data_IF_238061251089
#
_entry.id   IF_238061251089
#
_cell.length_a   1.000
_cell.length_b   1.000
_cell.length_c   1.000
_cell.angle_alpha   90.00
_cell.angle_beta   90.00
_cell.angle_gamma   90.00
#
_symmetry.space_group_name_H-M   'P 1'
#
loop_
_entity.id
_entity.type
_entity.pdbx_description
1 polymer ?
#
# COMPACT_ATOMS: atom_id res chain seq x y z
N UNK A 1 -1.93 -2.44 18.56
CA UNK A 1 -1.55 -3.05 17.47
C UNK A 1 -1.76 -4.69 17.77
N UNK A 2 -1.77 -5.33 16.59
CA UNK A 2 -1.87 -6.78 17.00
C UNK A 2 -0.44 -7.19 17.54
N UNK A 3 -0.61 -7.91 18.99
CA UNK A 3 -0.01 -8.51 20.10
C UNK A 3 1.04 -9.44 19.29
N UNK A 4 2.06 -9.34 18.32
CA UNK A 4 3.05 -10.60 18.21
C UNK A 4 3.61 -10.91 19.24
N UNK A 5 3.40 -12.60 19.58
CA UNK A 5 4.17 -13.33 20.64
C UNK A 5 3.82 -14.52 20.14
N UNK A 6 5.60 -15.02 19.88
CA UNK A 6 5.80 -15.93 19.67
C UNK A 6 5.64 -17.65 20.88
N UNK A 7 5.42 -16.79 22.15
CA UNK A 7 5.35 -17.90 23.21
C UNK A 7 4.11 -18.62 22.96
N UNK A 8 2.96 -17.42 22.04
CA UNK A 8 1.44 -18.42 22.13
C UNK A 8 1.42 -19.12 21.09
N UNK A 9 2.09 -19.23 20.08
CA UNK A 9 2.13 -19.66 18.54
C UNK A 9 2.45 -21.20 19.00
N UNK A 10 1.37 -22.14 18.56
CA UNK A 10 1.45 -23.80 18.28
C UNK A 10 2.39 -24.30 18.00
N UNK A 11 2.96 -23.90 17.28
CA UNK A 11 4.62 -24.21 16.39
C UNK A 11 5.93 -24.06 17.43
N UNK A 12 5.82 -23.27 18.31
CA UNK A 12 6.57 -22.45 18.99
C UNK A 12 6.44 -23.73 20.59
N UNK A 13 5.19 -23.85 21.04
CA UNK A 13 5.10 -24.88 22.18
C UNK A 13 5.57 -25.84 21.73
N UNK A 14 5.10 -26.31 20.50
CA UNK A 14 5.55 -28.14 20.21
C UNK A 14 7.09 -28.04 19.70
N UNK A 15 7.72 -27.19 19.38
CA UNK A 15 9.13 -27.82 18.88
C UNK A 15 9.81 -27.38 20.31
N UNK A 16 9.21 -26.59 20.99
CA UNK A 16 9.78 -26.65 22.31
C UNK A 16 10.01 -27.51 23.49
N UNK A 17 8.71 -28.66 23.41
CA UNK A 17 8.69 -29.46 23.89
C UNK A 17 9.65 -31.07 24.07
N UNK A 18 10.13 -31.68 25.50
CA UNK A 18 11.08 -32.44 25.28
C UNK A 18 10.64 -33.76 24.39
N UNK A 19 9.67 -34.27 24.52
CA UNK A 19 9.55 -35.56 23.85
C UNK A 19 8.12 -35.53 23.11
N UNK A 20 8.10 -36.02 21.80
CA UNK A 20 6.95 -36.47 20.87
C UNK A 20 6.58 -37.39 20.30
N UNK A 21 5.96 -38.73 21.23
CA UNK A 21 6.45 -40.00 20.17
C UNK A 21 5.41 -40.59 19.68
N UNK A 22 4.47 -39.72 18.94
CA UNK A 22 3.50 -40.50 17.52
C UNK A 22 3.62 -39.67 16.47
N UNK A 23 2.91 -40.50 15.38
CA UNK A 23 2.73 -40.09 13.93
C UNK A 23 1.72 -38.73 13.74
N UNK A 24 1.01 -39.22 15.04
CA UNK A 24 -0.25 -37.57 15.45
C UNK A 24 0.80 -36.23 15.30
N UNK A 25 1.85 -36.90 15.71
CA UNK A 25 2.90 -35.40 16.08
C UNK A 25 3.48 -34.90 15.09
N UNK A 26 3.31 -35.34 13.41
CA UNK A 26 3.70 -35.05 12.34
C UNK A 26 3.03 -33.85 11.87
N UNK A 27 1.61 -34.53 12.00
CA UNK A 27 0.61 -33.70 11.32
C UNK A 27 0.30 -32.58 11.99
N UNK A 28 0.12 -32.54 13.75
CA UNK A 28 0.33 -31.36 14.52
C UNK A 28 0.98 -30.39 14.09
N UNK A 29 2.42 -30.82 13.83
CA UNK A 29 3.67 -29.64 13.35
C UNK A 29 3.88 -29.11 12.24
N UNK A 30 2.98 -29.85 11.34
CA UNK A 30 2.46 -29.54 9.98
C UNK A 30 1.47 -28.46 10.11
N UNK A 31 0.23 -28.83 10.72
CA UNK A 31 -0.43 -27.59 10.66
C UNK A 31 0.02 -26.44 11.21
N UNK A 32 0.79 -26.51 12.86
CA UNK A 32 0.96 -25.46 13.71
C UNK A 32 2.48 -25.08 12.95
N UNK A 33 3.19 -24.99 11.67
CA UNK A 33 3.58 -24.59 10.75
C UNK A 33 2.64 -23.35 9.67
N UNK A 34 1.63 -24.24 9.12
CA UNK A 34 0.89 -23.60 8.69
C UNK A 34 -0.08 -22.22 9.19
N UNK A 35 -0.36 -22.72 9.80
CA UNK A 35 -0.90 -21.19 10.93
C UNK A 35 0.01 -20.18 11.21
N UNK A 36 1.48 -20.82 12.20
CA UNK A 36 2.63 -19.67 11.49
C UNK A 36 2.65 -19.05 10.73
N UNK A 37 2.96 -19.32 9.50
CA UNK A 37 2.55 -19.12 8.41
C UNK A 37 1.73 -17.68 7.72
N UNK A 38 0.57 -17.94 8.46
CA UNK A 38 -0.38 -17.54 7.87
C UNK A 38 -0.43 -16.20 9.12
N UNK A 39 -0.33 -16.20 9.68
CA UNK A 39 -0.60 -15.78 10.74
C UNK A 39 0.89 -14.40 10.61
N UNK A 40 2.09 -14.84 10.22
CA UNK A 40 3.22 -14.20 9.97
C UNK A 40 2.71 -13.39 9.07
N UNK A 41 2.76 -13.51 7.97
CA UNK A 41 2.23 -13.11 6.51
C UNK A 41 1.07 -12.07 7.04
N UNK A 42 0.36 -12.05 7.73
CA UNK A 42 -0.73 -11.55 8.46
C UNK A 42 -0.37 -10.13 9.43
N UNK A 43 0.08 -10.64 10.27
CA UNK A 43 1.27 -9.14 10.94
C UNK A 43 2.04 -8.93 10.31
N UNK A 44 3.04 -8.93 9.19
CA UNK A 44 3.55 -8.46 8.23
C UNK A 44 3.20 -7.34 7.68
N UNK A 45 1.56 -7.82 7.08
CA UNK A 45 0.66 -7.43 6.33
C UNK A 45 -0.08 -5.89 7.08
N UNK A 46 0.04 -6.03 8.26
CA UNK A 46 -0.68 -5.17 9.15
C UNK A 46 0.22 -4.48 9.45
N UNK A 47 0.97 -4.58 10.07
CA UNK A 47 2.25 -3.47 10.59
C UNK A 47 3.11 -2.99 9.48
N UNK A 48 3.16 -1.89 9.48
CA UNK A 48 3.61 -0.98 8.40
C UNK A 48 5.17 -0.36 8.84
N UNK A 49 5.13 -0.06 10.26
CA UNK A 49 6.42 0.18 10.59
C UNK A 49 7.83 -0.85 10.12
N UNK A 50 8.61 -0.81 9.42
CA UNK A 50 9.68 -1.64 8.78
C UNK A 50 11.00 -2.27 10.40
N UNK A 51 11.12 -1.22 10.93
CA UNK A 51 11.62 -1.56 12.06
C UNK A 51 11.31 -2.12 13.20
N UNK A 52 9.87 -2.02 13.03
CA UNK A 52 8.95 -3.21 14.38
C UNK A 52 9.03 -4.55 13.40
N UNK A 53 8.62 -4.50 12.38
CA UNK A 53 8.47 -6.07 11.92
C UNK A 53 10.20 -6.70 11.96
N UNK A 54 10.83 -6.06 11.46
CA UNK A 54 12.77 -6.40 11.71
C UNK A 54 12.90 -6.99 12.90
N UNK A 55 12.37 -6.20 13.81
CA UNK A 55 12.81 -6.37 15.15
C UNK A 55 11.98 -7.86 15.72
N UNK A 56 10.53 -7.71 15.21
CA UNK A 56 10.23 -8.92 15.45
C UNK A 56 10.40 -10.71 14.70
N UNK A 57 10.75 -10.19 13.37
CA UNK A 57 11.75 -11.26 12.81
C UNK A 57 12.90 -12.13 13.68
N UNK A 58 13.78 -10.57 13.96
CA UNK A 58 15.26 -11.23 14.61
C UNK A 58 14.87 -12.04 15.76
N UNK A 59 14.10 -11.56 16.85
CA UNK A 59 13.54 -11.89 18.23
C UNK A 59 13.10 -13.50 17.98
N UNK A 60 12.33 -13.52 16.75
CA UNK A 60 11.78 -14.39 16.19
C UNK A 60 12.96 -16.23 16.28
N UNK A 61 13.57 -15.27 15.22
CA UNK A 61 15.06 -16.14 14.60
C UNK A 61 15.47 -16.17 15.83
N UNK A 62 15.90 -15.25 16.72
CA UNK A 62 16.95 -15.91 17.68
C UNK A 62 16.24 -17.11 18.29
N UNK A 63 15.22 -17.08 19.17
CA UNK A 63 13.96 -18.15 19.57
C UNK A 63 14.76 -19.01 19.09
N UNK A 64 13.83 -19.39 17.85
CA UNK A 64 13.83 -20.37 17.21
C UNK A 64 15.36 -21.26 17.16
N UNK A 65 16.18 -20.80 16.59
CA UNK A 65 18.23 -20.71 16.69
C UNK A 65 18.71 -21.55 17.60
N UNK A 66 18.12 -20.57 18.60
CA UNK A 66 18.20 -21.03 20.53
C UNK A 66 17.54 -22.36 20.82
N UNK A 67 16.34 -23.12 19.92
CA UNK A 67 15.21 -24.32 19.80
C UNK A 67 16.42 -24.94 19.28
N UNK A 68 17.01 -24.83 18.03
CA UNK A 68 17.51 -25.67 16.98
C UNK A 68 18.91 -26.03 17.44
N UNK A 69 19.38 -25.35 18.31
CA UNK A 69 20.96 -25.39 19.02
C UNK A 69 20.99 -25.93 19.89
N UNK A 70 19.76 -26.67 20.87
CA UNK A 70 19.70 -27.34 21.72
C UNK A 70 19.07 -28.88 21.23
N UNK A 71 18.34 -28.90 20.06
CA UNK A 71 17.94 -30.17 19.63
C UNK A 71 18.96 -30.97 18.97
N UNK A 72 20.46 -29.91 18.74
CA UNK A 72 21.79 -30.46 17.91
C UNK A 72 22.64 -30.70 19.08
N UNK A 73 22.50 -30.43 20.16
CA UNK A 73 23.23 -30.55 21.01
C UNK A 73 23.05 -31.25 21.94
N UNK A 74 21.58 -31.68 22.49
CA UNK A 74 21.16 -32.83 23.47
C UNK A 74 20.14 -33.36 22.58
N UNK A 75 20.13 -34.48 21.61
CA UNK A 75 19.27 -34.96 20.51
C UNK A 75 18.16 -35.63 21.32
N UNK A 76 16.32 -35.47 21.11
CA UNK A 76 15.85 -36.61 22.08
C UNK A 76 15.33 -37.42 19.99
N UNK A 77 14.66 -38.08 20.66
CA UNK A 77 13.97 -38.95 19.45
C UNK A 77 13.39 -38.48 18.08
N UNK A 78 13.06 -37.12 18.31
CA UNK A 78 12.45 -36.77 17.49
C UNK A 78 13.11 -35.33 16.68
N UNK A 79 14.53 -35.17 17.10
CA UNK A 79 15.32 -34.00 16.88
C UNK A 79 15.49 -33.81 15.74
N UNK A 80 15.83 -34.58 14.76
CA UNK A 80 15.56 -34.44 13.50
C UNK A 80 14.39 -34.00 12.35
N UNK A 81 13.27 -34.41 12.97
CA UNK A 81 11.97 -34.07 12.45
C UNK A 81 12.12 -32.32 12.80
N UNK A 82 12.03 -32.48 14.15
CA UNK A 82 12.15 -30.61 14.80
C UNK A 82 12.74 -29.89 13.83
N UNK A 83 14.46 -29.97 13.78
CA UNK A 83 15.20 -29.26 13.05
C UNK A 83 15.31 -29.46 11.82
N UNK A 84 14.39 -30.05 10.86
CA UNK A 84 13.64 -29.84 9.38
C UNK A 84 12.60 -28.81 9.58
N UNK A 85 11.95 -28.93 10.56
CA UNK A 85 10.86 -27.61 10.52
C UNK A 85 11.47 -26.32 11.53
N UNK A 86 12.19 -26.35 12.35
CA UNK A 86 13.33 -25.17 12.77
C UNK A 86 14.19 -24.54 11.35
N UNK A 87 14.76 -25.47 10.62
CA UNK A 87 14.81 -24.63 9.32
C UNK A 87 14.33 -24.06 8.40
N UNK A 88 13.03 -24.68 8.31
CA UNK A 88 12.30 -24.26 7.47
C UNK A 88 11.48 -22.91 8.01
N UNK A 89 11.43 -22.63 9.56
CA UNK A 89 11.47 -21.51 9.61
C UNK A 89 12.37 -20.28 10.17
N UNK A 90 13.52 -20.37 10.22
CA UNK A 90 14.38 -19.96 9.77
C UNK A 90 14.69 -19.32 8.66
N UNK A 91 14.56 -20.53 7.62
CA UNK A 91 14.81 -19.64 6.07
C UNK A 91 13.26 -18.86 6.02
N UNK A 92 11.77 -18.87 6.22
CA UNK A 92 10.67 -18.25 6.10
C UNK A 92 11.34 -16.98 6.59
N UNK A 93 12.08 -16.97 7.79
CA UNK A 93 11.88 -15.35 8.82
C UNK A 93 12.68 -14.69 7.80
N UNK A 94 14.45 -15.80 7.86
CA UNK A 94 15.35 -14.92 6.78
C UNK A 94 15.03 -14.09 5.13
N UNK A 95 14.27 -14.84 4.51
CA UNK A 95 13.10 -14.65 3.53
C UNK A 95 12.52 -13.22 3.53
N UNK A 96 11.01 -12.92 4.36
CA UNK A 96 10.66 -12.28 4.75
C UNK A 96 11.90 -11.24 5.40
N UNK A 97 12.75 -11.09 5.88
CA UNK A 97 13.56 -10.14 6.35
C UNK A 97 14.58 -9.52 4.44
N UNK A 98 14.72 -10.32 3.90
CA UNK A 98 15.00 -9.91 2.69
C UNK A 98 14.40 -9.34 2.01
N UNK A 99 12.98 -10.18 1.57
CA UNK A 99 11.62 -9.35 1.35
C UNK A 99 11.65 -7.85 1.43
N UNK A 100 11.69 -7.01 3.12
CA UNK A 100 11.50 -5.86 3.70
C UNK A 100 12.75 -5.41 3.31
N UNK A 101 14.13 -5.48 3.12
CA UNK A 101 14.86 -5.01 2.92
C UNK A 101 15.20 -4.24 1.36
N UNK A 102 14.70 -5.47 0.57
CA UNK A 102 14.13 -5.20 -0.95
C UNK A 102 12.96 -4.08 -0.76
N UNK A 103 12.05 -3.98 -0.04
CA UNK A 103 10.85 -2.95 -0.14
C UNK A 103 11.75 -1.72 0.02
N UNK A 104 12.82 -1.67 0.92
CA UNK A 104 13.39 -0.63 0.91
C UNK A 104 14.46 0.19 0.46
N UNK A 105 15.08 -1.10 -0.12
CA UNK A 105 15.98 -0.68 -1.41
C UNK A 105 15.29 -0.12 -2.75
N UNK A 106 14.15 -0.70 -3.48
CA UNK A 106 13.58 -0.31 -4.75
C UNK A 106 11.99 -0.50 -4.09
N UNK A 107 11.82 0.63 -3.31
CA UNK A 107 10.20 0.87 -2.70
C UNK A 107 9.74 0.85 -4.35
N UNK A 108 9.97 1.60 -5.59
CA UNK A 108 9.16 1.00 -6.63
C UNK A 108 8.36 -0.15 -7.12
N UNK A 109 8.91 -1.05 -7.06
CA UNK A 109 8.55 -2.58 -6.81
C UNK A 109 7.65 -2.91 -5.93
N UNK A 110 7.87 -2.01 -4.72
CA UNK A 110 6.63 -2.83 -3.94
C UNK A 110 5.52 -1.82 -3.89
N UNK A 111 4.74 -1.13 -4.41
CA UNK A 111 4.00 -0.05 -4.46
C UNK A 111 2.43 -0.96 -4.59
N UNK A 112 1.90 -1.02 -3.39
CA UNK A 112 0.87 -1.71 -3.47
C UNK A 112 0.02 -0.13 -3.39
N UNK A 113 -0.76 0.24 -4.93
CA UNK A 113 -1.63 1.01 -5.31
C UNK A 113 -2.65 1.42 -4.40
N UNK A 114 -3.40 0.45 -3.00
CA UNK A 114 -3.75 0.77 -2.24
C UNK A 114 -3.48 1.12 -1.01
N UNK A 115 -2.39 2.29 -1.38
CA UNK A 115 -1.99 3.33 -0.13
C UNK A 115 -2.23 4.60 -0.63
N UNK A 116 -2.76 5.07 0.16
CA UNK A 116 -3.60 6.38 -0.24
C UNK A 116 -2.18 7.51 -0.37
N UNK A 117 -1.58 8.17 -2.00
CA UNK A 117 -0.68 8.77 -2.09
C UNK A 117 -2.14 10.04 -2.12
N UNK A 118 -1.59 10.54 -0.93
CA UNK A 118 -1.77 12.07 -0.49
C UNK A 118 -0.94 13.36 -1.03
N UNK A 119 -1.30 14.41 -2.12
CA UNK A 119 -0.85 15.11 -2.78
C UNK A 119 -0.35 16.24 -1.78
N UNK A 120 1.28 16.37 -2.39
CA UNK A 120 1.78 17.65 -1.20
C UNK A 120 1.16 18.83 -1.64
N UNK A 121 0.50 19.30 -2.72
CA UNK A 121 -0.54 19.84 -2.75
C UNK A 121 -1.39 20.35 -2.63
N UNK A 122 -2.17 21.52 -2.09
CA UNK A 122 -3.64 22.16 -1.23
C UNK A 122 -4.16 22.99 -2.69
N UNK A 123 -5.52 23.14 -2.53
CA UNK A 123 -6.09 24.37 -3.19
C UNK A 123 -6.32 25.27 -2.68
N UNK A 124 -5.59 26.64 -2.63
CA UNK A 124 -5.87 27.84 -2.17
C UNK A 124 -7.09 28.28 -2.46
N UNK A 125 -8.39 27.86 -2.01
CA UNK A 125 -9.62 28.02 -1.58
C UNK A 125 -9.85 29.48 -1.48
N UNK A 126 -8.70 30.59 -1.58
CA UNK A 126 -9.47 31.98 -1.47
C UNK A 126 -9.34 32.40 -2.83
N UNK A 127 -8.01 31.91 -3.77
CA UNK A 127 -8.23 32.08 -5.68
C UNK A 127 -9.09 31.06 -6.12
N UNK A 128 -8.94 29.80 -5.90
CA UNK A 128 -9.53 29.22 -6.94
C UNK A 128 -10.41 28.41 -5.62
N UNK A 129 -11.59 28.23 -6.69
CA UNK A 129 -12.86 27.74 -5.92
C UNK A 129 -12.87 26.08 -6.23
N UNK A 130 -13.65 25.43 -5.67
CA UNK A 130 -13.34 23.93 -5.81
C UNK A 130 -14.38 23.80 -7.47
N UNK A 131 -15.39 24.68 -7.39
CA UNK A 131 -16.16 25.01 -8.78
C UNK A 131 -15.47 24.83 -9.96
N UNK A 132 -14.40 25.83 -9.97
CA UNK A 132 -13.19 26.04 -10.69
C UNK A 132 -12.05 24.93 -11.07
N UNK A 133 -11.97 23.95 -10.14
CA UNK A 133 -11.21 22.82 -10.49
C UNK A 133 -12.20 21.28 -10.87
N UNK A 134 -13.66 21.75 -10.95
CA UNK A 134 -15.04 21.22 -11.71
C UNK A 134 -15.18 21.37 -12.38
N UNK A 135 -14.62 22.59 -13.66
CA UNK A 135 -14.77 23.12 -14.92
C UNK A 135 -13.52 22.07 -15.45
N UNK A 136 -12.26 21.99 -15.00
CA UNK A 136 -11.21 21.30 -15.17
C UNK A 136 -11.45 19.89 -15.84
N UNK A 137 -12.21 19.36 -14.65
CA UNK A 137 -12.40 18.33 -14.72
C UNK A 137 -13.68 17.72 -15.95
N UNK A 138 -14.64 18.46 -15.95
CA UNK A 138 -15.44 18.50 -17.16
C UNK A 138 -14.76 18.24 -18.55
N UNK A 139 -13.78 20.10 -18.63
CA UNK A 139 -13.39 20.47 -19.83
C UNK A 139 -12.51 19.18 -20.22
N UNK A 140 -11.44 18.74 -19.42
CA UNK A 140 -11.07 17.23 -19.88
C UNK A 140 -11.84 15.88 -19.97
N UNK A 141 -12.71 15.91 -19.30
CA UNK A 141 -13.26 14.60 -19.62
C UNK A 141 -14.61 14.77 -20.85
N UNK A 142 -15.25 15.72 -21.34
CA UNK A 142 -15.67 15.80 -22.31
C UNK A 142 -14.56 15.90 -23.71
N UNK A 143 -13.41 16.16 -23.47
CA UNK A 143 -13.05 15.88 -24.76
C UNK A 143 -12.60 14.33 -25.21
N UNK A 144 -13.85 14.43 -26.45
CA UNK A 144 -13.69 12.53 -26.99
C UNK A 144 -12.32 12.04 -27.00
N UNK A 145 -11.53 11.02 -26.56
CA UNK A 145 -10.43 10.08 -26.55
C UNK A 145 -9.47 10.97 -26.07
N UNK A 146 -9.90 11.97 -25.34
CA UNK A 146 -8.57 13.06 -24.88
C UNK A 146 -8.12 12.09 -23.12
N UNK A 147 -8.74 11.56 -22.43
CA UNK A 147 -8.13 10.91 -21.61
C UNK A 147 -8.41 9.09 -21.88
N UNK A 148 -7.42 8.07 -21.78
CA UNK A 148 -7.61 6.61 -22.06
C UNK A 148 -7.27 5.92 -20.80
N UNK A 149 -8.08 5.05 -20.33
CA UNK A 149 -7.33 4.12 -19.58
C UNK A 149 -6.48 3.33 -19.77
N UNK A 150 -5.32 2.53 -19.37
CA UNK A 150 -4.28 1.96 -19.52
C UNK A 150 -5.12 0.37 -19.73
N UNK A 151 -6.14 0.29 -19.31
CA UNK A 151 -6.81 -1.33 -19.19
C UNK A 151 -8.28 -0.96 -20.60
N UNK A 152 -7.74 -0.29 -21.21
CA UNK A 152 -8.91 -0.14 -22.41
C UNK A 152 -10.41 0.59 -22.11
N UNK A 153 -10.59 0.37 -20.51
CA UNK A 153 -12.58 0.63 -20.11
C UNK A 153 -12.68 1.69 -20.53
N UNK A 154 -13.85 1.70 -20.60
CA UNK A 154 -14.78 3.07 -20.24
C UNK A 154 -14.43 4.07 -19.14
N UNK A 155 -14.11 5.21 -19.47
CA UNK A 155 -14.21 6.38 -18.07
C UNK A 155 -15.47 7.09 -17.61
N UNK A 156 -15.62 6.97 -16.57
CA UNK A 156 -16.91 7.73 -16.02
C UNK A 156 -15.92 9.12 -15.16
N UNK A 157 -17.10 10.23 -15.53
CA UNK A 157 -16.59 11.69 -14.99
C UNK A 157 -16.23 11.15 -13.52
N UNK A 158 -16.24 10.51 -12.64
CA UNK A 158 -16.06 10.23 -11.00
C UNK A 158 -14.68 9.44 -11.30
N UNK A 159 -14.43 8.89 -11.79
CA UNK A 159 -12.88 8.69 -12.31
C UNK A 159 -11.94 9.54 -12.37
N UNK A 160 -11.92 10.45 -13.40
CA UNK A 160 -11.50 11.82 -13.13
C UNK A 160 -11.50 12.66 -12.12
N UNK A 161 -13.04 13.36 -11.36
CA UNK A 161 -12.95 14.11 -10.22
C UNK A 161 -11.78 13.29 -9.05
N UNK A 162 -12.31 12.05 -8.95
CA UNK A 162 -11.08 11.35 -7.62
C UNK A 162 -10.03 11.46 -7.66
N UNK A 163 -9.34 11.80 -8.97
CA UNK A 163 -8.08 12.48 -9.15
C UNK A 163 -7.80 13.54 -9.01
N UNK A 164 -8.26 14.34 -9.07
CA UNK A 164 -8.06 15.93 -9.17
C UNK A 164 -8.66 16.04 -7.79
N UNK A 165 -9.46 15.01 -6.82
CA UNK A 165 -9.66 15.35 -4.96
C UNK A 165 -8.63 14.95 -4.78
N UNK A 166 -7.55 13.32 -5.00
CA UNK A 166 -6.72 13.49 -4.63
C UNK A 166 -5.54 14.18 -5.20
N UNK A 167 -5.03 14.89 -6.59
CA UNK A 167 -4.39 15.37 -6.59
C UNK A 167 -4.13 17.05 -5.89
N UNK A 168 -5.54 17.86 -5.45
CA UNK A 168 -5.85 18.81 -4.57
C UNK A 168 -5.93 18.81 -3.18
N UNK A 169 -6.04 17.91 -2.65
CA UNK A 169 -6.53 17.07 -1.35
C UNK A 169 -7.90 17.91 -1.00
N UNK A 170 -8.72 18.00 -2.31
CA UNK A 170 -10.45 18.41 -1.91
C UNK A 170 -11.38 17.29 -1.94
N UNK A 171 -12.74 17.80 -2.18
CA UNK A 171 -13.58 17.38 -1.89
C UNK A 171 -14.68 17.83 -2.69
N UNK A 172 -15.09 17.05 -3.93
CA UNK A 172 -16.24 17.64 -4.89
C UNK A 172 -17.62 17.28 -3.89
N UNK A 173 -17.84 16.32 -2.98
CA UNK A 173 -18.75 15.43 -2.76
C UNK A 173 -19.76 15.08 -3.49
N UNK A 174 -20.95 15.59 -4.13
CA UNK A 174 -21.77 14.77 -4.52
C UNK A 174 -21.45 15.31 -6.24
N UNK A 175 -20.20 14.30 -7.35
CA UNK A 175 -19.62 15.00 -8.30
C UNK A 175 -20.76 15.28 -9.29
N UNK A 176 -21.82 14.48 -9.67
CA UNK A 176 -22.30 15.01 -11.03
C UNK A 176 -23.75 15.79 -10.41
N UNK A 177 -23.86 16.41 -9.06
CA UNK A 177 -24.51 17.71 -8.86
C UNK A 177 -22.85 18.95 -8.91
N UNK A 178 -22.33 18.53 -8.82
CA UNK A 178 -21.03 19.96 -9.22
C UNK A 178 -21.07 20.10 -10.87
N UNK A 179 -20.81 19.04 -11.63
CA UNK A 179 -20.62 18.87 -12.96
C UNK A 179 -22.48 19.71 -13.47
N UNK A 180 -23.27 19.23 -13.11
CA UNK A 180 -25.35 20.09 -13.31
C UNK A 180 -24.54 21.83 -13.00
N UNK A 181 -23.72 21.71 -12.08
CA UNK A 181 -23.95 23.34 -11.58
C UNK A 181 -22.02 23.77 -12.37
N UNK A 182 -21.42 23.10 -13.45
CA UNK A 182 -20.77 23.70 -14.19
C UNK A 182 -21.36 24.20 -15.60
N UNK A 183 -22.57 22.89 -15.81
CA UNK A 183 -22.59 23.00 -16.94
C UNK A 183 -23.96 23.88 -17.04
N UNK A 184 -25.03 24.46 -16.03
CA UNK A 184 -25.57 25.40 -15.79
C UNK A 184 -25.42 26.62 -15.74
N UNK A 185 -24.34 26.88 -15.89
CA UNK A 185 -23.79 28.36 -15.36
C UNK A 185 -24.71 28.82 -16.38
N UNK A 186 -24.63 30.63 -16.18
CA UNK A 186 -25.03 31.62 -17.09
C UNK A 186 -24.10 31.58 -18.20
N UNK A 187 -24.17 31.76 -19.24
CA UNK A 187 -23.50 32.17 -20.15
C UNK A 187 -22.35 32.32 -20.65
N UNK A 188 -21.42 33.44 -19.42
CA UNK A 188 -20.85 34.47 -19.62
C UNK A 188 -19.69 33.87 -18.46
N UNK A 189 -20.15 32.78 -17.41
CA UNK A 189 -19.41 32.00 -16.80
C UNK A 189 -19.03 30.72 -16.84
N UNK A 190 -19.45 30.02 -17.94
CA UNK A 190 -19.76 28.69 -18.24
C UNK A 190 -17.37 27.70 -18.09
N UNK A 191 -17.28 29.12 -18.88
CA UNK A 191 -15.65 29.19 -18.80
C UNK A 191 -14.72 30.04 -18.37
N UNK A 192 -15.22 30.54 -17.08
CA UNK A 192 -14.62 31.82 -16.60
C UNK A 192 -13.10 31.31 -16.00
N UNK A 193 -13.24 30.05 -15.56
CA UNK A 193 -12.02 29.95 -14.86
C UNK A 193 -11.01 29.14 -15.66
N UNK A 194 -11.48 28.94 -16.99
CA UNK A 194 -10.09 28.74 -18.11
C UNK A 194 -10.26 29.61 -19.00
N UNK A 195 -10.69 30.68 -19.27
CA UNK A 195 -10.28 32.07 -19.29
C UNK A 195 -9.55 32.33 -18.66
N UNK A 196 -9.21 32.57 -17.32
CA UNK A 196 -8.68 33.21 -16.80
C UNK A 196 -7.05 32.43 -16.84
N UNK A 197 -7.20 31.24 -16.64
CA UNK A 197 -5.85 30.27 -17.04
C UNK A 197 -5.38 30.62 -18.42
N UNK A 198 -6.12 30.87 -19.46
CA UNK A 198 -5.73 31.28 -20.73
C UNK A 198 -5.07 32.79 -20.61
N UNK A 199 -5.70 33.63 -20.08
CA UNK A 199 -5.42 35.14 -19.95
C UNK A 199 -3.54 34.88 -19.26
N UNK A 200 -3.69 33.99 -18.04
CA UNK A 200 -2.58 34.00 -17.13
C UNK A 200 -1.03 33.37 -18.56
N UNK A 201 -1.15 32.37 -19.19
CA UNK A 201 -0.87 31.72 -19.86
C UNK A 201 -0.14 33.12 -20.67
N UNK A 202 -1.07 33.50 -21.47
CA UNK A 202 -0.90 34.77 -22.13
C UNK A 202 0.01 35.48 -21.66
N UNK A 203 0.05 36.10 -20.23
CA UNK A 203 0.79 37.02 -19.84
C UNK A 203 1.92 36.67 -19.95
N UNK A 204 2.20 35.27 -19.31
CA UNK A 204 3.46 34.43 -19.05
C UNK A 204 4.16 34.28 -20.34
N UNK A 205 3.26 34.21 -21.37
CA UNK A 205 3.95 34.32 -23.08
C UNK A 205 4.77 35.72 -23.11
N UNK A 206 4.00 36.78 -23.02
CA UNK A 206 4.65 37.64 -23.51
C UNK A 206 5.55 38.74 -22.15
N UNK A 207 5.40 37.97 -21.14
CA UNK A 207 6.46 38.48 -20.02
C UNK A 207 7.81 37.93 -20.38
N UNK A 208 7.63 36.91 -21.42
CA UNK A 208 9.04 36.11 -21.45
C UNK A 208 9.49 36.49 -23.00
N UNK A 209 8.95 37.31 -23.51
CA UNK A 209 8.84 37.74 -24.89
C UNK A 209 8.43 37.24 -26.24
N UNK A 210 7.33 35.68 -25.97
CA UNK A 210 7.11 35.06 -26.96
C UNK A 210 5.91 36.17 -27.44
N UNK A 211 5.95 37.23 -28.04
CA UNK A 211 5.00 37.78 -28.96
C UNK A 211 4.38 37.12 -29.78
N UNK A 212 3.85 36.66 -30.42
CA UNK A 212 2.72 36.06 -31.40
C UNK A 212 2.04 37.67 -31.92
N UNK A 213 2.69 38.13 -33.07
CA UNK A 213 1.78 38.78 -33.99
C UNK A 213 0.69 38.00 -34.61
#
# INVERSE_FOLDING_TARGET
MPKWDLTEKQIYKLLKHPCQKEKSVIEEITSAYLEFVEDLFDYLNKEHDNKIRIRQLNMSYIDFGTIKALEETSPTENSKLKIIYLDKLLSLINMEQELIYRQMEYPKFFINIESDWKSPFYLNNEVIKIVDIMELVCGIFYIKDGIVRIDNKDIFLSDVARIFEKMFNINFGDIYKKEIAVIKRKPTKITEFLDSLKVAIIKKSRDNGYNHL
#
